data_IF_376498999125
#
_entry.id   IF_376498999125
#
_cell.length_a   1.000
_cell.length_b   1.000
_cell.length_c   1.000
_cell.angle_alpha   90.00
_cell.angle_beta   90.00
_cell.angle_gamma   90.00
#
_symmetry.space_group_name_H-M   'P 1'
#
loop_
_entity.id
_entity.type
_entity.pdbx_description
1 polymer ?
#
# COMPACT_ATOMS: atom_id res chain seq x y z
N UNK A 1 18.38 -2.75 9.25
CA UNK A 1 16.65 -2.60 8.38
C UNK A 1 15.95 -3.33 9.23
N UNK A 2 15.05 -2.29 10.01
CA UNK A 2 14.26 -3.37 10.95
C UNK A 2 13.37 -4.14 9.88
N UNK A 3 12.59 -5.21 10.46
CA UNK A 3 11.98 -6.01 9.29
C UNK A 3 10.37 -5.26 9.35
N UNK A 4 10.01 -5.06 8.19
CA UNK A 4 8.76 -4.18 7.92
C UNK A 4 7.77 -5.02 8.15
N UNK A 5 7.32 -6.41 8.23
CA UNK A 5 6.48 -7.11 8.90
C UNK A 5 6.39 -7.48 10.76
N UNK A 6 7.36 -6.59 11.52
CA UNK A 6 7.09 -6.13 12.82
C UNK A 6 6.81 -4.84 12.91
N UNK A 7 7.08 -4.14 11.88
CA UNK A 7 6.35 -3.02 12.04
C UNK A 7 4.96 -2.61 11.87
N UNK A 8 4.52 -3.58 10.91
CA UNK A 8 3.24 -3.62 10.11
C UNK A 8 2.36 -4.58 11.47
N UNK A 9 2.65 -5.36 12.28
CA UNK A 9 2.32 -5.99 13.31
C UNK A 9 2.28 -5.16 14.85
N UNK A 10 3.44 -4.39 14.65
CA UNK A 10 2.88 -3.05 15.52
C UNK A 10 1.97 -1.97 15.35
N UNK A 11 2.13 -1.41 14.28
CA UNK A 11 1.22 -0.56 13.66
C UNK A 11 -0.65 -1.47 14.03
N UNK A 12 -0.73 -2.59 13.55
CA UNK A 12 -1.90 -3.43 13.78
C UNK A 12 -2.10 -3.49 15.26
N UNK A 13 -1.44 -3.43 15.61
CA UNK A 13 -1.45 -3.85 17.66
C UNK A 13 -2.01 -2.74 18.19
N UNK A 14 -1.09 -1.15 17.76
CA UNK A 14 -1.56 -0.23 18.06
C UNK A 14 -3.02 0.22 17.43
N UNK A 15 -3.42 -0.09 16.46
CA UNK A 15 -4.76 0.48 15.86
C UNK A 15 -5.54 -0.41 16.79
N UNK A 16 -5.88 -1.68 16.54
CA UNK A 16 -6.36 -2.88 17.89
C UNK A 16 -6.57 -2.11 19.04
N UNK A 17 -5.35 -1.75 19.80
CA UNK A 17 -5.72 -0.86 20.95
C UNK A 17 -6.81 0.24 21.37
N UNK A 18 -6.08 1.14 20.03
CA UNK A 18 -7.04 2.18 20.05
C UNK A 18 -8.12 1.83 19.97
N UNK A 19 -8.86 0.87 19.17
CA UNK A 19 -10.33 0.69 18.43
C UNK A 19 -10.99 0.09 19.86
N UNK A 20 -9.91 -0.87 20.45
CA UNK A 20 -10.74 -1.24 21.55
C UNK A 20 -10.84 -0.27 23.03
N UNK A 21 -10.31 0.54 22.85
CA UNK A 21 -9.84 1.27 24.41
C UNK A 21 -11.49 2.50 23.73
N UNK A 22 -11.74 2.64 22.67
CA UNK A 22 -13.00 3.30 21.98
C UNK A 22 -14.14 2.62 22.36
N UNK A 23 -14.01 1.54 22.90
CA UNK A 23 -15.27 0.69 23.55
C UNK A 23 -15.40 0.25 24.83
N UNK A 24 -14.04 0.40 25.53
CA UNK A 24 -13.65 0.27 26.95
C UNK A 24 -15.01 1.14 27.72
N UNK A 25 -15.47 2.52 27.15
CA UNK A 25 -15.96 3.50 28.33
C UNK A 25 -17.21 3.98 28.26
N UNK A 26 -18.52 3.62 29.11
CA UNK A 26 -20.19 4.11 28.76
C UNK A 26 -20.11 5.77 27.64
N UNK A 27 -18.79 6.35 27.72
CA UNK A 27 -18.93 7.71 27.30
C UNK A 27 -19.57 7.48 25.90
N UNK A 28 -20.87 7.39 25.08
CA UNK A 28 -20.61 7.57 24.09
C UNK A 28 -20.23 8.66 23.08
N UNK A 29 -19.93 10.22 23.82
CA UNK A 29 -19.94 11.41 23.56
C UNK A 29 -17.93 11.70 23.04
N UNK A 30 -17.57 10.47 23.74
CA UNK A 30 -15.87 10.49 22.91
C UNK A 30 -15.86 9.72 22.04
N UNK A 31 -16.37 9.09 21.34
CA UNK A 31 -16.16 8.24 20.04
C UNK A 31 -15.84 9.35 18.54
N UNK A 32 -14.64 9.29 17.72
CA UNK A 32 -15.03 9.52 16.78
C UNK A 32 -15.09 8.88 15.13
N UNK A 33 -15.82 8.82 15.17
CA UNK A 33 -17.25 8.13 14.26
C UNK A 33 -16.63 7.77 12.58
N UNK A 34 -15.80 8.73 12.63
CA UNK A 34 -15.19 9.22 11.07
C UNK A 34 -14.18 8.70 11.50
N UNK A 35 -12.94 8.90 12.34
CA UNK A 35 -11.77 8.32 12.04
C UNK A 35 -12.25 6.91 12.72
N UNK A 36 -12.92 6.49 13.17
CA UNK A 36 -13.43 4.50 13.03
C UNK A 36 -13.78 4.28 11.82
N UNK A 37 -14.92 5.01 10.77
CA UNK A 37 -15.07 5.13 9.57
C UNK A 37 -13.97 4.49 8.68
N UNK A 38 -12.82 5.26 8.72
CA UNK A 38 -11.55 5.38 8.42
C UNK A 38 -10.88 4.62 8.57
N UNK A 39 -10.39 3.95 9.94
CA UNK A 39 -9.78 2.51 10.40
C UNK A 39 -10.91 1.55 9.50
N UNK A 40 -11.73 1.24 9.85
CA UNK A 40 -12.61 0.12 8.65
C UNK A 40 -12.45 0.36 7.75
N UNK A 41 -12.04 1.43 6.63
CA UNK A 41 -12.40 1.30 5.39
C UNK A 41 -10.45 0.47 5.05
N UNK A 42 -9.52 1.23 5.81
CA UNK A 42 -8.69 0.93 5.23
C UNK A 42 -7.96 -0.40 5.54
N UNK A 43 -8.68 -0.94 6.90
CA UNK A 43 -8.54 -2.21 7.30
C UNK A 43 -9.18 -3.52 6.54
N UNK A 44 -10.59 -2.99 6.52
CA UNK A 44 -11.02 -3.62 5.56
C UNK A 44 -10.48 -3.93 3.94
N UNK A 45 -10.10 -2.95 3.35
CA UNK A 45 -9.62 -3.02 1.81
C UNK A 45 -8.13 -3.54 2.43
N UNK A 46 -7.57 -3.96 2.81
CA UNK A 46 -6.03 -4.38 3.16
C UNK A 46 -6.62 -6.08 3.73
N UNK A 47 -7.86 -6.85 4.10
CA UNK A 47 -8.33 -7.92 4.56
C UNK A 47 -7.27 -8.09 6.13
N UNK A 48 -7.85 -6.88 6.32
CA UNK A 48 -7.09 -7.50 8.39
C UNK A 48 -8.26 -7.76 9.15
N UNK A 49 -8.05 -8.72 10.03
CA UNK A 49 -8.99 -9.31 11.34
C UNK A 49 -8.37 -9.60 12.39
N UNK A 50 -9.90 -9.44 13.59
CA UNK A 50 -9.39 -9.16 14.34
C UNK A 50 -10.53 -9.50 15.37
N UNK A 51 -10.19 -9.53 16.71
CA UNK A 51 -11.92 -9.42 17.08
C UNK A 51 -11.90 -8.23 17.82
N UNK A 52 -11.01 -7.16 17.95
CA UNK A 52 -11.29 -5.75 17.76
C UNK A 52 -11.93 -5.02 16.24
N UNK A 53 -11.72 -5.55 15.08
CA UNK A 53 -12.25 -5.16 13.85
C UNK A 53 -13.46 -5.56 13.77
N UNK A 54 -13.42 -6.78 14.24
CA UNK A 54 -15.22 -7.75 14.53
C UNK A 54 -15.89 -6.45 14.97
N UNK A 55 -15.44 -5.80 16.37
CA UNK A 55 -16.10 -5.29 17.52
C UNK A 55 -16.60 -4.16 16.56
N UNK A 56 -15.60 -3.56 15.53
CA UNK A 56 -15.72 -2.05 14.71
C UNK A 56 -16.34 -2.61 14.41
N UNK A 57 -16.57 -3.31 12.98
CA UNK A 57 -17.83 -3.81 11.98
C UNK A 57 -19.16 -4.10 12.77
N UNK A 58 -19.47 -4.23 14.23
CA UNK A 58 -20.51 -4.37 14.60
C UNK A 58 -21.11 -3.08 14.51
N UNK A 59 -20.48 -1.98 15.61
CA UNK A 59 -20.75 -1.30 15.92
C UNK A 59 -20.88 -0.35 14.97
N UNK A 60 -20.08 -0.29 13.67
CA UNK A 60 -20.42 0.52 12.46
C UNK A 60 -21.85 -0.10 11.65
N UNK A 61 -21.77 -1.35 11.97
CA UNK A 61 -23.41 -2.02 11.24
C UNK A 61 -24.46 -1.01 12.00
N UNK A 62 -24.79 -0.55 12.89
CA UNK A 62 -25.40 -0.40 14.36
C UNK A 62 -25.42 1.32 14.23
N UNK A 63 -24.21 1.77 14.04
CA UNK A 63 -23.99 3.08 13.25
C UNK A 63 -24.63 3.32 11.95
N UNK A 64 -24.25 2.46 11.12
CA UNK A 64 -25.27 3.32 10.04
C UNK A 64 -26.74 3.07 10.25
N UNK A 65 -27.13 2.10 10.89
CA UNK A 65 -29.09 2.11 10.73
C UNK A 65 -29.17 2.92 11.81
N UNK A 66 -28.71 3.52 12.78
CA UNK A 66 -28.94 4.69 13.77
C UNK A 66 -29.14 6.10 12.62
N UNK A 67 -27.80 6.10 12.28
CA UNK A 67 -27.90 7.72 11.16
C UNK A 67 -28.68 7.38 9.88
N UNK A 68 -28.64 6.28 9.22
CA UNK A 68 -29.07 6.27 8.15
C UNK A 68 -30.17 5.70 7.53
N UNK A 69 -31.41 4.85 8.61
CA UNK A 69 -32.42 4.50 8.82
C UNK A 69 -32.99 4.98 10.19
N UNK A 70 -32.65 5.00 10.91
CA UNK A 70 -33.48 5.94 11.97
C UNK A 70 -33.52 7.54 12.02
N UNK A 71 -32.38 8.00 11.24
CA UNK A 71 -32.39 9.25 11.07
C UNK A 71 -32.08 10.26 12.69
N UNK A 72 -31.32 9.88 13.34
CA UNK A 72 -31.15 10.09 14.74
C UNK A 72 -29.72 10.88 14.84
N UNK A 73 -29.57 11.97 13.92
CA UNK A 73 -28.22 13.00 14.02
C UNK A 73 -27.93 13.91 15.03
N UNK A 74 -27.09 14.72 15.64
CA UNK A 74 -27.20 15.21 16.69
C UNK A 74 -26.21 16.46 15.69
N UNK A 75 -26.01 17.67 16.82
CA UNK A 75 -25.58 18.70 16.13
C UNK A 75 -24.69 18.54 15.12
N UNK A 76 -23.79 17.53 15.07
CA UNK A 76 -22.28 17.17 14.40
C UNK A 76 -22.90 15.95 13.20
N UNK A 77 -24.19 16.29 12.47
CA UNK A 77 -24.56 15.68 11.76
C UNK A 77 -23.18 15.79 10.13
N UNK A 78 -22.57 16.82 10.79
CA UNK A 78 -21.55 16.40 9.44
C UNK A 78 -20.48 15.39 9.37
N UNK A 79 -19.60 15.09 10.59
CA UNK A 79 -19.32 14.10 10.83
C UNK A 79 -19.99 12.80 10.79
N UNK A 80 -20.99 12.70 11.53
CA UNK A 80 -22.00 11.64 11.32
C UNK A 80 -22.30 10.98 10.30
N UNK A 81 -23.12 11.76 9.39
CA UNK A 81 -22.97 11.32 7.84
C UNK A 81 -22.41 11.26 7.10
N UNK A 82 -20.95 12.02 7.43
CA UNK A 82 -19.84 11.30 6.29
C UNK A 82 -19.52 10.00 6.86
N UNK A 83 -19.12 9.96 8.08
CA UNK A 83 -19.07 8.86 9.05
C UNK A 83 -19.82 7.58 8.26
N UNK A 84 -20.73 7.54 8.62
CA UNK A 84 -22.03 6.80 8.29
C UNK A 84 -21.87 6.23 7.12
N UNK A 85 -21.74 7.23 5.86
CA UNK A 85 -21.65 7.07 4.32
C UNK A 85 -20.14 6.10 4.08
N UNK A 86 -19.19 6.13 4.64
CA UNK A 86 -18.00 5.78 4.74
C UNK A 86 -17.96 4.99 5.17
N UNK A 87 -18.89 4.11 6.18
CA UNK A 87 -18.91 3.32 7.05
C UNK A 87 -19.90 2.49 6.30
N UNK A 88 -20.88 2.81 5.45
CA UNK A 88 -22.15 1.81 4.73
C UNK A 88 -21.14 1.24 3.53
N UNK A 89 -20.01 1.87 2.79
CA UNK A 89 -19.37 1.54 1.67
C UNK A 89 -18.59 0.44 1.56
N UNK A 90 -17.25 1.24 3.33
CA UNK A 90 -16.64 -0.22 3.88
C UNK A 90 -17.00 -1.00 3.59
N UNK A 91 -18.09 -1.31 4.36
CA UNK A 91 -18.78 -2.80 4.90
C UNK A 91 -19.60 -3.07 3.41
N UNK A 92 -20.07 -2.04 2.48
CA UNK A 92 -20.65 -3.26 1.82
C UNK A 92 -19.70 -4.00 0.58
N UNK A 93 -18.92 -3.02 0.33
CA UNK A 93 -17.80 -3.61 -0.74
C UNK A 93 -16.81 -4.95 -0.06
N UNK A 94 -16.65 -5.02 1.15
CA UNK A 94 -16.12 -6.02 1.85
C UNK A 94 -17.13 -7.15 1.98
N UNK A 95 -18.34 -7.06 1.73
CA UNK A 95 -19.45 -7.90 2.25
C UNK A 95 -19.60 -8.44 3.28
N UNK A 96 -19.72 -7.18 4.29
CA UNK A 96 -19.73 -7.00 5.44
C UNK A 96 -20.77 -6.32 6.29
N UNK A 97 -21.59 -5.79 5.32
CA UNK A 97 -22.48 -5.14 5.47
C UNK A 97 -23.93 -5.88 5.84
N UNK A 98 -25.04 -5.79 7.30
CA UNK A 98 -25.89 -6.02 7.63
C UNK A 98 -27.13 -5.78 7.70
N UNK A 99 -26.78 -3.62 7.48
CA UNK A 99 -27.77 -3.12 7.51
C UNK A 99 -28.49 -2.85 6.05
N UNK A 100 -29.93 -2.83 5.49
CA UNK A 100 -30.24 -2.57 4.55
C UNK A 100 -30.68 -0.88 4.50
N UNK A 101 -29.75 -0.43 3.37
CA UNK A 101 -29.85 0.95 3.02
C UNK A 101 -31.02 1.43 2.01
N UNK A 102 -31.33 1.63 1.80
CA UNK A 102 -32.52 2.73 0.72
C UNK A 102 -31.11 3.82 -0.08
N UNK A 103 -30.65 3.63 -1.54
CA UNK A 103 -29.60 4.45 -1.74
C UNK A 103 -31.13 5.91 -2.33
N UNK A 104 -32.05 5.86 -2.31
CA UNK A 104 -32.87 6.66 -2.76
C UNK A 104 -33.02 7.87 -1.66
N UNK A 105 -33.44 7.27 -0.45
CA UNK A 105 -33.12 7.79 1.22
C UNK A 105 -31.86 8.87 1.34
N UNK A 106 -30.96 7.35 0.92
CA UNK A 106 -29.49 8.56 1.22
C UNK A 106 -29.13 9.59 0.23
N UNK A 107 -29.99 9.84 -0.82
CA UNK A 107 -29.89 11.03 -1.74
C UNK A 107 -30.63 12.08 -1.49
N UNK A 108 -31.97 11.96 -1.03
CA UNK A 108 -32.28 12.75 -0.32
C UNK A 108 -32.05 13.47 0.45
N UNK A 109 -31.31 12.45 1.73
CA UNK A 109 -30.36 13.35 3.04
C UNK A 109 -29.25 13.91 2.33
N UNK A 110 -28.59 13.49 1.84
CA UNK A 110 -27.02 13.98 1.33
C UNK A 110 -27.74 15.72 0.66
N UNK A 111 -28.82 15.34 -0.18
CA UNK A 111 -29.10 16.71 -0.99
C UNK A 111 -29.40 17.92 0.10
N UNK A 112 -29.74 17.72 1.24
CA UNK A 112 -30.08 18.99 1.97
C UNK A 112 -29.02 19.22 2.55
N UNK A 113 -27.96 18.80 2.18
CA UNK A 113 -26.78 19.55 2.94
C UNK A 113 -25.83 19.67 1.60
N UNK A 114 -26.23 20.29 0.30
CA UNK A 114 -25.66 21.07 -0.49
C UNK A 114 -25.90 22.52 -0.91
N UNK A 115 -24.93 23.31 -0.39
CA UNK A 115 -24.63 24.39 -0.10
C UNK A 115 -24.18 24.99 -1.32
N UNK A 116 -24.04 25.62 -2.17
CA UNK A 116 -23.38 26.09 -3.15
C UNK A 116 -22.57 25.34 -3.94
N UNK A 117 -22.85 24.14 -4.51
CA UNK A 117 -22.33 22.94 -5.36
C UNK A 117 -21.68 22.15 -4.00
N UNK A 118 -21.70 22.17 -3.11
CA UNK A 118 -20.81 21.26 -2.04
C UNK A 118 -21.58 20.84 -0.87
N UNK A 119 -20.78 19.93 -0.11
CA UNK A 119 -21.73 19.24 0.70
C UNK A 119 -21.18 19.64 2.06
N UNK A 120 -21.56 20.43 3.17
CA UNK A 120 -21.70 21.01 4.39
C UNK A 120 -20.49 22.06 3.66
N UNK A 121 -20.44 22.75 2.52
CA UNK A 121 -19.37 23.56 2.30
C UNK A 121 -17.83 23.09 2.74
N UNK A 122 -17.72 21.55 2.86
CA UNK A 122 -16.43 21.17 3.25
C UNK A 122 -15.96 20.48 1.94
N UNK A 123 -14.80 20.92 1.65
CA UNK A 123 -14.18 19.88 0.61
C UNK A 123 -13.70 18.31 0.76
N UNK A 124 -13.19 18.57 2.48
CA UNK A 124 -12.95 16.66 2.67
C UNK A 124 -14.02 16.36 2.71
N UNK A 125 -15.69 16.49 3.36
CA UNK A 125 -16.75 15.99 3.75
C UNK A 125 -16.71 15.67 2.40
N UNK A 126 -17.27 16.71 1.22
CA UNK A 126 -17.98 16.08 -0.06
C UNK A 126 -16.78 15.27 -0.35
N UNK A 127 -15.70 15.40 -0.64
CA UNK A 127 -14.92 14.47 -1.21
C UNK A 127 -14.69 12.53 -0.90
N UNK A 128 -15.15 12.77 0.54
CA UNK A 128 -15.42 11.16 1.00
C UNK A 128 -16.50 10.73 1.12
N UNK A 129 -17.57 11.68 0.77
CA UNK A 129 -19.18 11.53 0.60
C UNK A 129 -19.52 11.24 -0.90
N UNK A 130 -18.49 11.84 -1.86
CA UNK A 130 -18.58 11.85 -3.65
C UNK A 130 -17.67 10.15 -3.86
N UNK A 131 -16.73 9.85 -2.89
CA UNK A 131 -16.12 8.85 -2.75
C UNK A 131 -17.04 7.23 -2.37
N UNK A 132 -17.60 7.25 -0.98
CA UNK A 132 -18.79 6.13 -0.83
C UNK A 132 -19.66 6.16 -1.96
N UNK A 133 -20.01 7.42 -2.46
CA UNK A 133 -21.16 7.09 -3.13
C UNK A 133 -20.98 7.00 -4.97
N UNK A 134 -19.58 6.87 -4.67
CA UNK A 134 -19.43 6.76 -6.38
C UNK A 134 -19.70 5.50 -7.51
N UNK A 135 -19.63 4.75 -6.78
CA UNK A 135 -20.19 3.30 -7.27
C UNK A 135 -22.09 3.32 -7.80
N UNK A 136 -22.57 4.29 -7.31
CA UNK A 136 -24.16 4.56 -7.39
C UNK A 136 -24.50 6.28 -7.83
N UNK A 137 -23.43 6.66 -8.50
CA UNK A 137 -22.87 8.45 -9.26
C UNK A 137 -24.20 8.44 -9.71
N UNK A 138 -24.86 7.58 -10.90
CA UNK A 138 -25.94 7.69 -11.90
C UNK A 138 -27.09 7.77 -10.84
N UNK A 139 -27.44 7.77 -9.67
CA UNK A 139 -28.58 7.79 -8.81
C UNK A 139 -29.10 8.95 -7.80
N UNK A 140 -27.66 9.80 -8.43
CA UNK A 140 -27.46 10.87 -7.34
C UNK A 140 -27.42 12.11 -8.54
N UNK A 141 -28.41 12.87 -8.42
CA UNK A 141 -28.62 13.92 -9.48
C UNK A 141 -27.47 14.76 -9.16
N UNK A 142 -27.19 15.53 -7.87
CA UNK A 142 -26.53 16.38 -7.66
C UNK A 142 -24.85 16.06 -7.49
N UNK A 143 -24.50 14.80 -7.63
CA UNK A 143 -23.06 13.95 -7.54
C UNK A 143 -22.41 14.79 -8.66
N UNK A 144 -22.73 15.36 -9.96
CA UNK A 144 -21.76 15.52 -11.15
C UNK A 144 -21.86 17.32 -10.72
N UNK A 145 -22.59 17.63 -10.13
CA UNK A 145 -22.19 19.22 -9.63
C UNK A 145 -21.46 19.53 -8.79
N UNK A 146 -21.62 18.79 -7.69
CA UNK A 146 -20.43 18.78 -6.28
C UNK A 146 -18.85 17.75 -6.72
N UNK A 147 -19.04 16.90 -8.03
CA UNK A 147 -17.77 16.88 -8.72
C UNK A 147 -17.33 17.47 -9.23
N UNK A 148 -17.83 18.27 -9.95
CA UNK A 148 -17.60 19.70 -10.58
C UNK A 148 -17.19 20.37 -9.63
N UNK A 149 -17.67 21.17 -9.21
CA UNK A 149 -17.35 22.05 -7.49
C UNK A 149 -15.90 21.54 -7.55
N UNK A 150 -15.55 20.39 -6.81
CA UNK A 150 -14.30 19.67 -6.69
C UNK A 150 -13.12 20.02 -7.32
N UNK A 151 -13.19 19.40 -8.45
CA UNK A 151 -12.53 19.85 -9.81
C UNK A 151 -11.82 20.75 -9.96
N UNK A 152 -12.52 21.91 -9.80
CA UNK A 152 -12.25 23.56 -9.44
C UNK A 152 -11.16 23.75 -8.05
N UNK A 153 -11.83 22.83 -7.48
CA UNK A 153 -10.90 23.49 -5.89
C UNK A 153 -9.66 22.51 -6.23
N UNK A 154 -9.59 21.28 -6.94
CA UNK A 154 -8.33 20.54 -7.13
C UNK A 154 -7.59 21.07 -7.82
N UNK A 155 -7.97 21.87 -8.91
CA UNK A 155 -7.20 22.63 -10.04
C UNK A 155 -6.43 23.90 -9.43
N UNK A 156 -7.11 24.25 -8.14
CA UNK A 156 -6.77 25.43 -7.79
C UNK A 156 -5.66 25.12 -6.61
N UNK A 157 -5.14 24.05 -6.31
CA UNK A 157 -4.66 22.99 -5.74
C UNK A 157 -4.59 23.42 -4.26
N UNK A 158 -4.82 24.56 -3.75
CA UNK A 158 -5.69 25.26 -2.34
C UNK A 158 -5.76 23.66 -1.26
N UNK A 159 -6.86 23.12 -1.38
CA UNK A 159 -7.10 22.45 -0.56
C UNK A 159 -6.16 21.36 -0.55
N UNK A 160 -5.43 21.15 -1.28
CA UNK A 160 -4.51 19.86 -0.90
C UNK A 160 -2.99 20.55 -0.31
N UNK A 161 -3.16 22.12 0.52
CA UNK A 161 -1.92 22.44 1.35
C UNK A 161 -3.06 21.34 3.15
N UNK A 162 -3.70 21.40 3.09
CA UNK A 162 -4.39 19.84 4.00
C UNK A 162 -3.40 18.54 3.02
N UNK A 163 -2.83 17.48 3.87
CA UNK A 163 -2.43 16.63 3.23
C UNK A 163 -3.50 15.58 3.25
N UNK A 164 -4.55 15.23 4.26
CA UNK A 164 -5.34 14.53 4.19
C UNK A 164 -6.47 14.62 3.04
N UNK A 165 -6.86 15.83 2.17
CA UNK A 165 -7.30 15.80 1.32
C UNK A 165 -6.53 15.55 0.31
N UNK A 166 -5.37 15.28 0.24
CA UNK A 166 -4.88 14.70 -1.03
C UNK A 166 -4.81 12.97 -1.16
N UNK A 167 -5.28 12.51 -0.06
CA UNK A 167 -5.34 11.12 -0.22
C UNK A 167 -7.27 10.70 -0.61
N UNK A 168 -7.77 11.54 -0.41
CA UNK A 168 -9.44 11.02 -0.73
C UNK A 168 -9.65 11.98 -2.18
N UNK A 169 -9.14 12.50 -2.12
CA UNK A 169 -9.13 13.27 -3.22
C UNK A 169 -8.45 12.12 -4.67
N UNK A 170 -7.07 11.94 -4.13
CA UNK A 170 -6.46 10.70 -5.33
C UNK A 170 -7.22 9.78 -5.86
N UNK A 171 -8.37 8.97 -4.57
CA UNK A 171 -8.61 7.49 -4.20
C UNK A 171 -9.90 8.02 -5.19
N UNK A 172 -10.84 8.76 -4.72
CA UNK A 172 -12.28 9.31 -5.38
C UNK A 172 -11.77 9.84 -7.29
N UNK A 173 -10.62 10.62 -7.39
CA UNK A 173 -10.32 10.30 -9.33
C UNK A 173 -10.10 9.34 -9.77
N UNK A 174 -9.17 8.33 -8.95
CA UNK A 174 -9.21 7.05 -9.36
C UNK A 174 -10.01 6.15 -9.45
N UNK A 175 -10.94 6.22 -8.80
CA UNK A 175 -12.39 5.44 -8.57
C UNK A 175 -13.21 5.95 -9.81
N UNK A 176 -13.26 7.06 -9.98
CA UNK A 176 -13.43 7.87 -11.36
C UNK A 176 -13.12 7.77 -12.53
N UNK A 177 -11.93 6.81 -13.04
CA UNK A 177 -11.12 7.07 -13.74
C UNK A 177 -10.51 8.58 -14.16
N UNK A 178 -10.98 9.64 -13.93
CA UNK A 178 -10.20 10.98 -14.29
C UNK A 178 -8.49 11.31 -13.94
N UNK A 179 -7.91 10.39 -14.69
CA UNK A 179 -6.93 9.98 -14.87
C UNK A 179 -5.77 11.80 -15.23
N UNK A 180 -6.21 12.77 -15.68
CA UNK A 180 -5.74 14.25 -16.12
C UNK A 180 -5.62 14.32 -14.45
N UNK A 181 -6.29 14.87 -13.64
CA UNK A 181 -6.89 15.12 -12.22
C UNK A 181 -5.98 14.42 -11.53
N UNK A 182 -5.94 13.17 -11.43
CA UNK A 182 -5.13 12.53 -10.37
C UNK A 182 -3.29 12.81 -10.70
N UNK A 183 -3.27 12.99 -12.08
CA UNK A 183 -1.75 13.04 -12.34
C UNK A 183 -1.26 14.22 -11.94
N UNK A 184 -2.11 15.38 -11.93
CA UNK A 184 -2.02 17.18 -11.55
C UNK A 184 -1.89 16.40 -9.95
N UNK A 185 -2.36 15.84 -9.62
CA UNK A 185 -2.32 15.42 -7.73
C UNK A 185 -1.10 14.77 -7.85
N UNK A 186 -0.46 14.22 -8.61
CA UNK A 186 0.93 13.02 -8.07
C UNK A 186 1.91 14.70 -8.55
N UNK A 187 1.75 14.71 -9.49
CA UNK A 187 2.22 15.83 -9.91
C UNK A 187 3.10 17.28 -9.12
N UNK A 188 1.76 17.64 -7.90
CA UNK A 188 2.08 18.80 -7.19
C UNK A 188 2.36 17.80 -6.38
N UNK A 189 2.39 16.46 -5.73
CA UNK A 189 3.00 15.71 -4.65
C UNK A 189 4.69 15.84 -5.19
N UNK A 190 4.82 15.35 -6.43
CA UNK A 190 6.19 15.41 -6.56
C UNK A 190 7.26 16.41 -6.90
N UNK A 191 6.36 17.54 -6.88
CA UNK A 191 7.06 18.55 -7.27
C UNK A 191 7.53 19.40 -5.43
N UNK A 192 6.59 18.81 -4.16
CA UNK A 192 6.68 19.27 -2.85
C UNK A 192 7.76 18.00 -2.49
N UNK A 193 8.35 17.11 -3.17
CA UNK A 193 9.22 16.36 -2.48
C UNK A 193 10.38 16.85 -3.53
N UNK A 194 10.41 17.48 -4.27
CA UNK A 194 11.69 17.91 -5.31
C UNK A 194 12.00 19.16 -4.31
N UNK A 195 11.41 20.22 -3.83
CA UNK A 195 11.99 20.95 -3.54
C UNK A 195 12.38 21.26 -1.98
N UNK A 196 11.72 19.76 -1.49
CA UNK A 196 11.94 19.37 0.38
C UNK A 196 10.95 20.61 1.15
N UNK A 197 9.67 20.49 0.56
CA UNK A 197 8.67 21.37 0.94
C UNK A 197 7.48 20.67 1.79
N UNK A 198 7.68 19.56 2.09
CA UNK A 198 6.47 18.42 2.51
C UNK A 198 6.87 18.58 4.23
N UNK A 199 6.02 18.63 4.56
CA UNK A 199 6.06 19.09 6.61
C UNK A 199 6.52 17.51 7.21
N UNK A 200 6.87 17.21 8.54
CA UNK A 200 7.83 16.04 8.65
C UNK A 200 6.12 15.21 8.71
N UNK A 201 4.94 15.70 9.95
CA UNK A 201 4.01 15.21 9.68
C UNK A 201 3.18 14.76 8.70
N UNK A 202 3.35 15.10 7.53
CA UNK A 202 2.36 14.93 6.54
C UNK A 202 3.34 14.34 5.22
N UNK A 203 4.56 13.60 5.50
CA UNK A 203 5.01 12.94 4.61
C UNK A 203 4.34 11.88 4.46
N UNK A 204 3.44 11.24 5.14
CA UNK A 204 2.93 9.87 5.33
C UNK A 204 2.02 9.95 3.72
N UNK A 205 0.82 11.43 3.64
CA UNK A 205 0.20 11.26 2.94
C UNK A 205 0.72 11.48 1.33
N UNK A 206 2.03 12.73 1.53
CA UNK A 206 2.37 12.26 0.05
C UNK A 206 3.08 11.10 -0.18
N UNK A 207 4.18 10.33 0.68
CA UNK A 207 4.28 9.34 0.22
C UNK A 207 3.59 7.87 -0.06
N UNK A 208 2.35 7.96 0.48
CA UNK A 208 1.30 7.14 0.06
C UNK A 208 0.33 7.29 -1.26
N UNK A 209 0.59 8.90 -1.71
CA UNK A 209 -0.44 9.69 -3.20
C UNK A 209 1.10 9.08 -4.64
N UNK A 210 2.36 9.20 -3.94
CA UNK A 210 3.20 9.05 -4.81
C UNK A 210 3.36 7.71 -5.13
N UNK A 211 2.96 6.95 -3.88
CA UNK A 211 3.45 5.28 -4.16
C UNK A 211 2.82 4.61 -4.71
N UNK A 212 0.90 4.82 -4.53
CA UNK A 212 -0.11 4.09 -5.00
C UNK A 212 0.00 4.41 -6.50
N UNK A 213 0.09 5.41 -7.12
CA UNK A 213 0.22 6.25 -8.52
C UNK A 213 1.43 6.19 -8.70
N UNK A 214 2.35 5.93 -8.61
CA UNK A 214 3.61 6.05 -9.29
C UNK A 214 3.70 5.63 -10.87
N UNK A 215 2.88 4.87 -11.47
CA UNK A 215 2.93 4.05 -12.58
C UNK A 215 2.98 5.93 -13.62
N UNK A 216 1.76 6.96 -13.04
CA UNK A 216 1.39 7.86 -13.44
C UNK A 216 2.91 9.08 -13.63
N UNK A 217 4.00 8.78 -12.97
CA UNK A 217 5.07 9.34 -13.21
C UNK A 217 5.84 8.43 -14.25
N UNK A 218 7.16 9.32 -14.69
CA UNK A 218 8.24 9.23 -15.67
C UNK A 218 9.14 8.02 -14.80
N UNK A 219 10.04 6.87 -15.34
CA UNK A 219 10.82 5.75 -14.64
C UNK A 219 11.97 6.39 -14.09
N UNK A 220 12.08 7.55 -14.48
CA UNK A 220 13.32 8.37 -13.62
C UNK A 220 13.15 8.51 -12.57
N UNK A 221 11.74 9.11 -12.17
CA UNK A 221 11.26 9.25 -10.79
C UNK A 221 11.20 8.46 -9.86
N UNK A 222 10.80 7.05 -10.07
CA UNK A 222 10.63 6.15 -9.28
C UNK A 222 11.72 5.99 -8.29
N UNK A 223 13.21 6.24 -8.50
CA UNK A 223 14.04 5.95 -7.71
C UNK A 223 14.33 6.76 -6.41
N UNK A 224 13.46 8.09 -6.55
CA UNK A 224 13.28 9.26 -5.96
C UNK A 224 11.78 9.06 -5.03
N UNK A 225 10.87 8.34 -5.46
CA UNK A 225 9.71 8.10 -4.99
C UNK A 225 10.21 6.83 -4.42
N UNK A 226 10.63 6.10 -4.68
CA UNK A 226 10.71 4.75 -3.17
C UNK A 226 12.03 5.68 -2.22
N UNK A 227 12.72 6.21 -2.80
CA UNK A 227 13.77 6.72 -1.34
C UNK A 227 12.66 7.95 -0.25
N UNK A 228 11.98 8.63 -0.90
CA UNK A 228 11.32 9.34 -0.19
C UNK A 228 9.99 8.14 0.92
N UNK A 229 9.68 7.48 0.28
CA UNK A 229 8.62 6.72 0.55
C UNK A 229 9.24 5.41 1.79
N UNK A 230 10.66 4.98 1.64
CA UNK A 230 11.21 4.10 2.32
C UNK A 230 11.74 4.99 3.86
N UNK A 231 12.17 6.07 3.23
CA UNK A 231 12.19 7.11 4.57
C UNK A 231 11.00 7.60 5.31
N UNK A 232 10.36 7.94 4.57
CA UNK A 232 9.02 8.31 5.55
C UNK A 232 8.46 6.73 6.64
N UNK A 233 8.17 5.35 6.00
CA UNK A 233 8.37 4.52 6.63
C UNK A 233 9.05 4.24 7.80
N UNK A 234 10.54 4.49 7.41
CA UNK A 234 11.25 4.04 8.52
C UNK A 234 10.92 5.73 10.19
N UNK A 235 10.95 6.56 9.38
CA UNK A 235 10.77 7.60 10.46
C UNK A 235 9.65 7.77 11.24
N UNK A 236 8.36 6.94 10.45
CA UNK A 236 6.81 6.92 11.11
C UNK A 236 7.35 5.84 12.02
N UNK A 237 8.15 4.66 11.83
CA UNK A 237 8.23 3.66 12.71
C UNK A 237 8.73 4.00 13.76
N UNK A 238 10.19 5.23 13.84
CA UNK A 238 10.59 5.29 14.53
C UNK A 238 9.93 6.49 15.81
N UNK A 239 8.84 6.91 15.02
CA UNK A 239 8.44 7.81 16.04
C UNK A 239 7.06 7.04 16.81
N UNK A 240 6.72 5.77 16.19
CA UNK A 240 5.69 5.17 16.84
C UNK A 240 6.50 4.37 17.88
N UNK A 241 7.87 3.95 17.82
CA UNK A 241 8.35 3.05 18.64
C UNK A 241 8.68 3.52 19.94
N UNK A 242 9.40 4.64 19.47
CA UNK A 242 10.10 6.07 20.66
C UNK A 242 9.08 6.71 21.56
N UNK A 243 7.90 6.40 21.36
CA UNK A 243 6.98 7.27 22.16
C UNK A 243 7.06 8.50 22.27
N UNK A 244 8.00 9.70 21.98
CA UNK A 244 8.09 10.89 21.90
C UNK A 244 7.26 11.39 21.18
N UNK A 245 6.33 11.87 21.67
CA UNK A 245 5.24 13.29 21.36
C UNK A 245 5.87 14.63 21.50
N UNK A 246 6.31 14.96 20.74
CA UNK A 246 6.47 16.41 20.75
C UNK A 246 4.89 16.98 21.33
N UNK A 247 5.28 17.70 22.56
CA UNK A 247 3.76 18.29 23.81
C UNK A 247 3.51 19.51 22.69
N UNK A 248 3.65 19.83 21.14
CA UNK A 248 3.27 20.85 20.79
C UNK A 248 2.46 20.22 19.58
N UNK A 249 2.33 18.75 19.57
CA UNK A 249 1.32 17.90 18.85
C UNK A 249 0.18 18.08 19.96
N UNK A 250 0.02 18.20 21.07
CA UNK A 250 -1.08 17.87 21.96
C UNK A 250 -1.89 19.04 21.76
N UNK A 251 -1.40 20.27 21.66
CA UNK A 251 -2.26 21.46 21.81
C UNK A 251 -2.82 22.06 20.39
N UNK A 252 -2.30 20.67 19.69
CA UNK A 252 -2.69 20.92 18.20
C UNK A 252 -4.09 20.30 17.57
N UNK A 253 -3.85 19.00 18.17
CA UNK A 253 -5.07 17.82 17.59
C UNK A 253 -6.05 17.79 18.59
N UNK A 254 -6.07 18.32 19.86
CA UNK A 254 -7.09 17.78 21.06
C UNK A 254 -6.60 16.47 21.87
N UNK A 255 -6.90 15.77 22.98
CA UNK A 255 -6.99 15.32 24.03
C UNK A 255 -7.77 13.80 22.94
N UNK A 256 -7.19 12.63 21.84
CA UNK A 256 -7.51 11.58 21.63
C UNK A 256 -6.99 10.62 22.30
N UNK A 257 -7.46 9.65 22.31
CA UNK A 257 -6.89 8.27 23.25
C UNK A 257 -5.78 7.21 23.24
N UNK A 258 -5.06 7.85 21.81
CA UNK A 258 -3.71 7.66 21.99
C UNK A 258 -2.64 8.51 22.12
N UNK A 259 -2.18 8.50 22.47
CA UNK A 259 -1.21 10.27 22.44
C UNK A 259 -0.89 10.77 21.14
N UNK A 260 -0.72 11.39 20.96
CA UNK A 260 -0.33 12.51 19.54
C UNK A 260 -0.35 11.75 17.76
N UNK A 261 -1.26 10.97 17.35
CA UNK A 261 -1.47 10.27 16.19
C UNK A 261 -3.19 10.07 15.82
N UNK A 262 -3.36 11.01 14.84
CA UNK A 262 -4.62 10.91 14.32
C UNK A 262 -4.98 9.63 13.17
N UNK A 263 -6.16 8.90 13.56
CA UNK A 263 -6.33 7.35 12.75
C UNK A 263 -6.24 7.84 11.18
N UNK A 264 -6.64 9.04 10.89
CA UNK A 264 -6.07 8.67 9.28
C UNK A 264 -4.77 8.41 9.05
N UNK A 265 -4.30 8.86 9.99
CA UNK A 265 -2.49 9.11 9.50
C UNK A 265 -2.18 7.59 9.61
N UNK A 266 -2.70 6.59 10.77
CA UNK A 266 -2.31 5.83 11.17
C UNK A 266 -2.93 4.51 10.41
N UNK A 267 -4.14 4.72 9.71
CA UNK A 267 -4.63 3.45 8.48
C UNK A 267 -4.13 3.57 7.30
N UNK A 268 -3.41 5.29 7.16
CA UNK A 268 -2.75 5.54 5.57
C UNK A 268 -1.36 4.98 5.49
N UNK A 269 -0.52 5.08 6.91
CA UNK A 269 0.65 4.34 7.47
C UNK A 269 0.29 2.80 6.79
N UNK A 270 -0.46 2.05 7.62
CA UNK A 270 -0.43 0.51 7.56
C UNK A 270 -0.73 0.58 6.22
N UNK A 271 -1.72 1.02 5.49
CA UNK A 271 -2.14 0.48 4.01
C UNK A 271 -0.95 1.10 3.04
N UNK A 272 -0.33 2.06 3.12
CA UNK A 272 1.44 2.39 2.76
C UNK A 272 2.57 1.19 2.88
N UNK A 273 1.93 1.02 4.17
CA UNK A 273 3.58 0.02 4.41
C UNK A 273 2.88 -1.28 3.99
N UNK A 274 1.65 -1.61 3.95
CA UNK A 274 1.33 -3.20 3.31
C UNK A 274 1.44 -3.69 2.01
N UNK A 275 0.91 -1.85 0.64
CA UNK A 275 1.56 -2.18 -0.35
C UNK A 275 2.90 -1.89 -1.01
N UNK A 276 3.47 -1.19 -0.54
CA UNK A 276 5.02 -1.13 -0.20
C UNK A 276 5.37 -2.06 -0.19
N UNK A 277 4.98 -3.40 0.48
CA UNK A 277 5.95 -4.43 1.14
C UNK A 277 5.28 -4.98 -0.07
N UNK A 278 4.38 -5.39 -0.71
CA UNK A 278 3.40 -6.36 -1.36
C UNK A 278 4.47 -6.02 -3.09
N UNK A 279 4.72 -4.53 -2.77
CA UNK A 279 4.91 -4.15 -4.20
C UNK A 279 6.52 -4.07 -4.23
N UNK A 280 7.33 -4.14 -3.19
CA UNK A 280 8.58 -4.66 -2.80
C UNK A 280 9.78 -5.20 -4.03
N UNK A 281 8.67 -6.11 -4.43
CA UNK A 281 9.21 -7.04 -5.18
C UNK A 281 8.95 -6.77 -6.79
N UNK A 282 8.23 -5.77 -6.55
CA UNK A 282 8.18 -5.00 -8.03
C UNK A 282 8.71 -3.50 -7.69
N UNK A 283 9.52 -3.13 -6.50
CA UNK A 283 10.51 -2.42 -6.75
C UNK A 283 11.83 -2.65 -7.45
N UNK A 284 11.70 -3.88 -7.39
CA UNK A 284 13.27 -4.18 -8.16
C UNK A 284 12.71 -3.47 -9.56
N UNK A 285 11.89 -2.91 -10.04
CA UNK A 285 11.41 -2.51 -11.66
C UNK A 285 12.43 -1.63 -12.49
N UNK A 286 13.60 -0.31 -11.40
CA UNK A 286 14.71 0.47 -12.32
C UNK A 286 15.58 -0.38 -12.51
N UNK A 287 16.00 -1.55 -11.81
CA UNK A 287 16.83 -2.84 -11.21
C UNK A 287 16.31 -3.73 -12.45
N UNK A 288 15.21 -4.09 -12.84
CA UNK A 288 14.74 -5.06 -13.72
C UNK A 288 14.86 -4.72 -15.08
N UNK A 289 14.42 -3.61 -15.23
CA UNK A 289 14.80 -2.85 -16.16
C UNK A 289 15.96 -2.48 -17.17
N UNK A 290 17.29 -2.10 -15.81
CA UNK A 290 18.61 -2.29 -16.04
C UNK A 290 18.70 -3.47 -16.09
N UNK A 291 18.67 -4.56 -15.51
CA UNK A 291 18.97 -6.12 -15.76
C UNK A 291 18.58 -6.43 -17.04
N UNK A 292 17.19 -6.14 -17.63
CA UNK A 292 16.63 -6.77 -18.62
C UNK A 292 17.40 -5.80 -19.91
N UNK A 293 17.66 -4.45 -19.59
CA UNK A 293 18.27 -4.00 -20.58
C UNK A 293 19.68 -4.85 -21.06
N UNK A 294 20.80 -5.15 -20.54
CA UNK A 294 21.81 -5.92 -19.97
C UNK A 294 22.27 -7.13 -20.61
N UNK A 295 21.12 -8.04 -20.39
CA UNK A 295 20.62 -9.15 -20.98
C UNK A 295 20.22 -8.88 -22.31
N UNK A 296 19.41 -8.34 -22.65
CA UNK A 296 18.81 -8.14 -23.98
C UNK A 296 20.13 -7.31 -24.93
N UNK A 297 21.00 -6.66 -24.54
CA UNK A 297 22.44 -6.08 -24.90
C UNK A 297 22.90 -7.43 -25.35
N UNK A 298 23.15 -8.12 -24.50
CA UNK A 298 23.95 -9.29 -24.34
C UNK A 298 23.39 -10.62 -25.24
N UNK A 299 22.70 -10.22 -25.45
CA UNK A 299 21.60 -11.44 -26.15
C UNK A 299 21.40 -12.69 -25.00
N UNK A 300 21.15 -12.86 -23.82
CA UNK A 300 20.67 -13.36 -22.93
C UNK A 300 19.75 -13.99 -22.98
N UNK A 301 18.54 -13.97 -23.51
CA UNK A 301 17.11 -14.11 -23.56
C UNK A 301 16.12 -15.04 -22.92
N UNK A 302 17.08 -16.28 -22.68
CA UNK A 302 16.86 -17.28 -21.92
C UNK A 302 16.91 -17.14 -20.47
N UNK A 303 18.04 -16.44 -19.82
CA UNK A 303 17.95 -15.83 -18.38
C UNK A 303 16.70 -14.94 -18.25
N UNK A 304 16.18 -14.27 -18.95
CA UNK A 304 15.20 -13.54 -19.19
C UNK A 304 13.81 -14.03 -18.93
N UNK A 305 13.59 -15.35 -20.09
CA UNK A 305 12.54 -16.25 -19.96
C UNK A 305 12.29 -16.49 -18.47
N UNK A 306 13.72 -16.98 -17.86
CA UNK A 306 13.59 -17.50 -17.07
C UNK A 306 12.75 -16.51 -15.46
N UNK A 307 13.02 -15.43 -15.31
CA UNK A 307 13.04 -14.24 -14.62
C UNK A 307 11.94 -14.49 -14.81
N UNK A 308 10.89 -13.91 -15.98
CA UNK A 308 9.55 -13.55 -16.48
C UNK A 308 8.69 -15.00 -16.04
N UNK A 309 9.46 -16.16 -16.16
CA UNK A 309 8.62 -17.30 -15.30
C UNK A 309 8.61 -17.65 -14.12
N UNK A 310 9.49 -16.95 -13.38
CA UNK A 310 9.68 -17.12 -11.91
C UNK A 310 8.51 -16.19 -11.41
N UNK A 311 8.25 -14.62 -11.93
CA UNK A 311 7.59 -13.79 -11.89
C UNK A 311 5.94 -14.33 -11.98
N UNK A 312 5.89 -14.84 -13.49
CA UNK A 312 4.70 -15.42 -13.28
C UNK A 312 3.81 -16.56 -12.03
N UNK A 313 4.86 -16.98 -12.21
CA UNK A 313 4.45 -18.57 -11.22
C UNK A 313 4.28 -17.93 -9.75
N UNK A 314 5.24 -17.02 -9.16
CA UNK A 314 4.50 -16.35 -7.95
C UNK A 314 3.21 -15.67 -8.10
N UNK A 315 3.02 -15.04 -9.16
CA UNK A 315 1.30 -13.90 -9.19
C UNK A 315 0.64 -15.16 -9.19
N UNK A 316 0.88 -16.53 -9.88
CA UNK A 316 0.09 -17.67 -9.87
C UNK A 316 -0.34 -18.47 -8.31
N UNK A 317 0.52 -18.02 -7.28
CA UNK A 317 0.72 -18.59 -6.33
C UNK A 317 1.46 -20.17 -6.25
N UNK A 318 2.46 -20.16 -7.09
CA UNK A 318 2.62 -21.39 -7.76
C UNK A 318 3.96 -21.06 -7.25
N UNK A 319 4.21 -21.23 -5.74
CA UNK A 319 5.81 -21.03 -5.01
C UNK A 319 6.74 -21.44 -5.44
N UNK A 320 6.58 -23.12 -5.67
CA UNK A 320 7.35 -23.97 -5.24
C UNK A 320 8.05 -23.81 -7.38
N UNK A 321 7.38 -23.30 -7.62
CA UNK A 321 7.76 -23.18 -9.25
C UNK A 321 8.51 -22.21 -9.95
N UNK A 322 8.38 -21.21 -8.73
CA UNK A 322 8.84 -20.10 -8.76
C UNK A 322 10.23 -19.71 -8.39
N UNK A 323 10.88 -20.51 -6.82
CA UNK A 323 11.52 -20.75 -6.53
C UNK A 323 12.35 -21.60 -7.68
N UNK A 324 12.11 -22.96 -8.34
CA UNK A 324 12.89 -23.22 -9.42
C UNK A 324 13.06 -22.69 -10.53
N UNK A 325 11.90 -21.53 -10.93
CA UNK A 325 12.73 -20.63 -12.12
C UNK A 325 13.79 -19.91 -11.86
N UNK A 326 14.06 -19.25 -10.30
CA UNK A 326 15.08 -18.63 -9.55
C UNK A 326 16.09 -19.17 -10.14
N UNK A 327 16.00 -20.14 -9.71
CA UNK A 327 17.34 -21.32 -9.70
C UNK A 327 17.49 -21.43 -11.11
N UNK A 328 16.66 -21.65 -11.80
CA UNK A 328 17.15 -21.91 -13.31
C UNK A 328 17.52 -20.74 -13.89
N UNK A 329 17.05 -19.51 -13.78
CA UNK A 329 17.63 -18.19 -14.42
C UNK A 329 19.10 -17.96 -13.56
N UNK A 330 19.53 -18.07 -12.50
CA UNK A 330 20.65 -18.25 -11.76
C UNK A 330 21.43 -19.11 -12.30
N UNK A 331 21.30 -19.97 -12.57
CA UNK A 331 22.65 -20.76 -13.13
C UNK A 331 22.78 -20.41 -14.63
N UNK A 332 21.65 -20.35 -15.40
CA UNK A 332 21.78 -19.74 -16.73
C UNK A 332 22.58 -18.41 -17.04
N UNK A 333 22.00 -17.56 -16.03
CA UNK A 333 23.34 -16.80 -15.67
C UNK A 333 24.73 -17.08 -15.61
N UNK A 334 25.31 -18.06 -14.59
CA UNK A 334 26.20 -18.06 -14.18
C UNK A 334 27.33 -18.44 -14.97
N UNK A 335 26.35 -19.50 -16.02
CA UNK A 335 27.00 -20.28 -17.31
C UNK A 335 27.49 -19.66 -18.20
N UNK A 336 26.46 -18.43 -18.72
CA UNK A 336 26.90 -17.48 -19.93
C UNK A 336 27.87 -16.73 -19.57
N UNK A 337 27.79 -16.35 -17.95
CA UNK A 337 29.29 -15.53 -17.78
C UNK A 337 30.68 -16.09 -17.49
N UNK A 338 30.74 -17.76 -17.67
CA UNK A 338 31.95 -18.31 -17.26
C UNK A 338 32.10 -18.70 -19.00
N UNK A 339 31.05 -18.89 -19.38
CA UNK A 339 31.49 -19.10 -21.10
C UNK A 339 31.99 -17.75 -21.74
N UNK A 340 31.40 -16.49 -21.41
CA UNK A 340 31.90 -15.63 -22.01
C UNK A 340 33.38 -15.09 -21.94
N UNK A 341 33.63 -14.95 -20.17
CA UNK A 341 35.06 -14.73 -19.68
C UNK A 341 36.58 -16.14 -20.41
N UNK A 342 35.36 -17.27 -20.10
CA UNK A 342 36.29 -18.38 -20.58
C UNK A 342 36.61 -18.89 -21.54
N UNK A 343 35.74 -18.58 -23.01
CA UNK A 343 35.49 -19.09 -24.22
C UNK A 343 35.68 -20.75 -24.34
N UNK A 344 35.18 -21.10 -23.36
CA UNK A 344 34.76 -22.54 -22.92
C UNK A 344 33.46 -22.76 -21.97
N UNK A 345 33.17 -24.47 -22.95
CA UNK A 345 31.92 -24.95 -22.02
C UNK A 345 32.03 -24.61 -20.81
N UNK A 346 30.83 -24.44 -19.83
CA UNK A 346 30.66 -24.66 -18.33
C UNK A 346 31.27 -26.25 -17.94
N UNK A 347 31.03 -26.40 -17.09
CA UNK A 347 31.89 -27.75 -15.94
C UNK A 347 30.33 -28.07 -15.54
N UNK A 348 29.10 -28.33 -16.66
CA UNK A 348 28.24 -28.32 -15.92
C UNK A 348 27.73 -30.46 -16.23
N UNK A 349 27.69 -30.88 -15.76
CA UNK A 349 27.28 -32.21 -15.92
C UNK A 349 26.55 -32.77 -16.51
N UNK A 350 26.02 -33.15 -17.25
CA UNK A 350 24.03 -33.85 -17.49
C UNK A 350 23.80 -34.21 -16.63
N UNK A 351 22.04 -34.52 -16.25
CA UNK A 351 21.63 -35.10 -15.27
C UNK A 351 21.63 -34.68 -13.70
N UNK A 352 22.89 -34.04 -13.49
CA UNK A 352 22.89 -33.73 -11.79
C UNK A 352 22.94 -32.55 -11.58
N UNK A 353 22.20 -31.99 -10.28
CA UNK A 353 22.31 -30.57 -9.81
C UNK A 353 23.59 -30.21 -9.66
N UNK A 354 23.70 -29.01 -10.29
CA UNK A 354 25.17 -28.44 -10.96
C UNK A 354 25.73 -27.86 -9.61
N UNK A 355 27.02 -28.05 -9.65
CA UNK A 355 27.87 -27.39 -8.66
C UNK A 355 27.99 -26.29 -8.96
N UNK A 356 27.82 -25.31 -8.30
CA UNK A 356 27.61 -23.96 -8.78
C UNK A 356 29.58 -23.62 -8.25
N UNK A 357 30.15 -24.07 -7.48
CA UNK A 357 31.31 -23.85 -7.18
C UNK A 357 32.21 -23.10 -7.94
N UNK A 358 32.91 -23.89 -9.21
CA UNK A 358 33.77 -24.37 -10.17
C UNK A 358 33.78 -22.79 -10.89
N UNK A 359 31.91 -22.54 -10.83
CA UNK A 359 31.61 -21.29 -11.81
C UNK A 359 31.94 -20.72 -11.21
N UNK A 360 31.69 -19.79 -10.03
CA UNK A 360 32.04 -18.59 -8.82
C UNK A 360 33.38 -18.61 -8.94
N UNK A 361 34.58 -19.68 -8.52
CA UNK A 361 35.86 -19.56 -8.50
C UNK A 361 36.18 -18.98 -9.60
N UNK A 362 35.82 -19.16 -10.68
CA UNK A 362 35.81 -18.36 -12.18
C UNK A 362 36.10 -16.85 -12.40
N UNK A 363 34.56 -16.96 -12.09
CA UNK A 363 34.22 -15.29 -11.68
C UNK A 363 35.08 -14.83 -11.04
N UNK A 364 35.25 -15.13 -9.36
CA UNK A 364 36.25 -14.44 -8.86
C UNK A 364 37.64 -14.19 -8.92
N UNK A 365 38.45 -14.98 -10.33
CA UNK A 365 39.13 -15.20 -10.88
C UNK A 365 39.34 -13.81 -11.86
N UNK A 366 38.89 -13.80 -12.21
CA UNK A 366 37.95 -12.85 -12.98
C UNK A 366 37.53 -11.56 -12.86
N UNK A 367 38.01 -11.07 -11.59
CA UNK A 367 37.53 -9.53 -10.56
C UNK A 367 36.22 -9.57 -10.24
N UNK A 368 35.20 -10.63 -9.50
CA UNK A 368 34.11 -11.14 -8.78
C UNK A 368 34.49 -10.28 -7.65
N UNK A 369 34.33 -10.03 -6.45
CA UNK A 369 34.79 -9.93 -5.01
C UNK A 369 34.02 -10.70 -4.55
N UNK A 370 34.76 -11.32 -3.13
CA UNK A 370 34.33 -12.56 -2.44
C UNK A 370 33.22 -12.34 -1.95
N UNK A 371 32.86 -11.21 -1.78
CA UNK A 371 31.42 -11.08 -0.93
C UNK A 371 30.93 -11.22 -1.83
N UNK A 372 30.73 -10.53 -2.92
CA UNK A 372 29.40 -11.00 -4.32
C UNK A 372 29.20 -12.55 -4.35
N UNK A 373 30.81 -13.09 -4.69
CA UNK A 373 30.50 -14.68 -4.62
C UNK A 373 29.94 -15.14 -3.27
N UNK A 374 29.98 -14.73 -2.78
CA UNK A 374 29.62 -15.25 -1.20
C UNK A 374 28.28 -15.50 -1.28
N UNK A 375 27.47 -14.72 -1.11
CA UNK A 375 26.31 -14.12 -1.55
C UNK A 375 25.30 -14.31 -2.98
N UNK A 376 25.94 -14.95 -3.45
CA UNK A 376 25.39 -15.92 -4.89
C UNK A 376 25.42 -17.20 -4.55
N UNK A 377 26.40 -17.76 -3.57
CA UNK A 377 26.33 -18.92 -3.18
C UNK A 377 25.40 -19.11 -2.02
N UNK A 378 25.56 -17.94 -1.20
CA UNK A 378 23.89 -18.02 -0.28
C UNK A 378 22.81 -18.15 -1.17
N UNK A 379 22.31 -17.29 -1.87
CA UNK A 379 20.77 -16.75 -2.83
C UNK A 379 20.63 -18.65 -3.25
N UNK A 380 21.58 -18.97 -3.91
CA UNK A 380 21.70 -20.10 -4.65
C UNK A 380 21.39 -21.45 -3.57
N UNK A 381 22.06 -21.76 -2.71
CA UNK A 381 21.71 -22.63 -1.71
C UNK A 381 20.05 -22.27 -0.79
N UNK A 382 19.63 -20.94 -0.93
CA UNK A 382 18.58 -20.81 -0.22
C UNK A 382 17.86 -21.14 -1.56
N UNK A 383 17.60 -20.92 -2.58
CA UNK A 383 16.43 -21.04 -3.72
C UNK A 383 16.27 -22.26 -4.15
N UNK A 384 17.78 -23.30 -4.04
CA UNK A 384 17.73 -24.54 -4.46
C UNK A 384 16.85 -25.58 -3.41
N UNK A 385 17.29 -25.01 -2.30
CA UNK A 385 16.22 -25.73 -0.81
C UNK A 385 15.23 -25.56 -1.08
N UNK A 386 14.63 -24.85 -1.40
CA UNK A 386 13.06 -24.12 -1.63
C UNK A 386 12.65 -24.92 -2.64
N UNK A 387 13.34 -24.56 -3.63
CA UNK A 387 12.82 -25.74 -5.63
C UNK A 387 12.41 -27.14 -4.79
N UNK A 388 13.52 -27.30 -3.69
CA UNK A 388 13.04 -29.19 -3.82
C UNK A 388 12.85 -29.51 -2.38
N UNK A 389 11.84 -28.89 -1.83
CA UNK A 389 11.37 -28.94 -0.38
C UNK A 389 10.34 -30.11 -0.75
N UNK A 390 9.57 -29.55 -1.28
CA UNK A 390 8.37 -30.96 -1.76
C UNK A 390 8.78 -32.21 -2.47
N UNK A 391 9.89 -31.88 -3.40
CA UNK A 391 10.27 -33.24 -3.73
C UNK A 391 10.94 -34.40 -2.49
N UNK A 392 11.52 -33.30 -1.26
CA UNK A 392 11.86 -34.56 -0.37
C UNK A 392 10.70 -34.38 1.04
N UNK A 393 9.15 -34.56 0.30
CA UNK A 393 8.41 -34.63 1.22
C UNK A 393 8.08 -33.66 2.33
N UNK A 394 8.26 -32.64 2.06
CA UNK A 394 8.45 -31.09 2.87
C UNK A 394 6.78 -30.60 2.17
N UNK A 395 6.28 -29.60 2.74
CA UNK A 395 5.11 -28.39 2.42
C UNK A 395 5.60 -27.47 1.33
N UNK A 396 5.13 -26.83 0.76
CA UNK A 396 5.15 -26.02 -0.23
C UNK A 396 6.17 -24.69 0.38
N UNK A 397 6.70 -23.89 -0.21
CA UNK A 397 7.59 -22.84 0.56
C UNK A 397 6.02 -21.99 0.15
N UNK A 398 6.27 -21.22 1.54
CA UNK A 398 5.73 -19.89 1.77
C UNK A 398 5.76 -19.09 0.94
N UNK A 399 4.61 -17.90 0.86
CA UNK A 399 4.21 -16.96 -0.10
C UNK A 399 5.81 -15.57 0.35
N UNK A 400 5.86 -15.89 1.75
CA UNK A 400 6.73 -15.49 2.28
C UNK A 400 8.53 -15.91 1.93
N UNK A 401 8.50 -17.06 2.08
CA UNK A 401 9.88 -17.58 1.83
C UNK A 401 10.44 -17.52 0.45
N UNK A 402 9.43 -17.80 -0.60
CA UNK A 402 9.26 -17.11 -1.85
C UNK A 402 9.20 -16.19 -2.78
N UNK A 403 9.13 -15.02 -1.73
CA UNK A 403 9.31 -13.63 -1.58
C UNK A 403 10.84 -13.19 -1.61
N UNK A 404 11.10 -14.11 -0.19
CA UNK A 404 12.87 -13.45 0.05
C UNK A 404 13.88 -14.36 -1.11
N UNK A 405 13.09 -15.46 -1.93
CA UNK A 405 13.84 -15.86 -2.46
C UNK A 405 14.34 -15.16 -3.76
N UNK A 406 12.34 -14.21 -3.84
CA UNK A 406 13.06 -13.22 -5.59
C UNK A 406 13.85 -11.97 -4.89
N UNK A 407 14.03 -11.76 -3.68
CA UNK A 407 14.63 -10.28 -3.24
C UNK A 407 16.05 -10.51 -3.46
N UNK A 408 16.23 -11.77 -3.03
CA UNK A 408 17.93 -12.36 -2.99
C UNK A 408 18.63 -12.57 -4.82
N UNK A 409 17.87 -13.08 -5.17
CA UNK A 409 17.95 -13.65 -6.89
C UNK A 409 18.55 -12.24 -8.01
#
# INVERSE_FOLDING_TARGET
MENLLAIENKLISIINADIESSFGTEEELRRDPLGDAIYLFFLLKNNKESPAIDNLIDWMNAWIENKMKERKFTRFVDRELTSALLGYYSLRSANRLHTKVDIKEVNELVSKFIIDDSIFNNFTYSTIILLSLADQRDKIPSFNSVYNWLRRRIYDMSPLNDAKNIIFASMLLDKLNAQEELRGIVDFCFGKILKDEVRFHDRTYYAWTLWYYRKLRKDRDISRIVDFVQNTLQNITQVISEGVIDESLIDMYGHESVPGFSKILLATALDLLIDFNRSKLTISLPLRIYIEQQLRKLGWTDVLRELDNALKAFEEGRTGDCCNNLRMGLITLMVKMYETLTKKSAPTPPGKTTDIRPLIRTLEQHGLSKDTGSNIRMTWSYVSERAHIEKRGGLPPSECETRYGLQMT
#
